data_IF_160517378385
#
_entry.id   IF_160517378385
#
_cell.length_a   1.000
_cell.length_b   1.000
_cell.length_c   1.000
_cell.angle_alpha   90.00
_cell.angle_beta   90.00
_cell.angle_gamma   90.00
#
_symmetry.space_group_name_H-M   'P 1'
#
loop_
_entity.id
_entity.type
_entity.pdbx_description
1 polymer ?
#
# COMPACT_ATOMS: atom_id res chain seq x y z
N UNK A 1 13.36 8.59 -24.02
CA UNK A 1 11.77 8.70 -23.71
C UNK A 1 11.21 9.41 -24.75
N UNK A 2 10.07 8.93 -24.73
CA UNK A 2 8.64 9.72 -25.96
C UNK A 2 7.36 10.06 -25.12
N UNK A 3 7.55 9.95 -24.24
CA UNK A 3 6.08 10.43 -23.50
C UNK A 3 6.42 10.67 -21.82
N UNK A 4 5.85 11.66 -21.39
CA UNK A 4 5.99 12.11 -19.92
C UNK A 4 4.27 10.90 -19.10
N UNK A 5 3.72 11.12 -19.57
CA UNK A 5 2.79 9.72 -19.07
C UNK A 5 2.90 9.12 -19.87
N UNK A 6 2.97 7.71 -19.45
CA UNK A 6 2.47 6.41 -19.48
C UNK A 6 1.18 5.64 -19.11
N UNK A 7 0.37 5.15 -20.22
CA UNK A 7 -0.53 4.72 -19.30
C UNK A 7 -0.71 3.43 -19.86
N UNK A 8 -0.80 3.09 -18.36
CA UNK A 8 -1.39 1.18 -18.13
C UNK A 8 -2.60 0.93 -18.24
N UNK A 9 -3.19 0.58 -19.20
CA UNK A 9 -4.71 0.23 -19.76
C UNK A 9 -4.82 -0.70 -18.61
N UNK A 10 -5.95 -1.27 -18.32
CA UNK A 10 -6.81 -2.33 -17.53
C UNK A 10 -5.26 -2.71 -16.61
N UNK A 11 -5.41 -2.04 -15.31
CA UNK A 11 -4.32 -2.63 -14.28
C UNK A 11 -4.64 -4.07 -14.28
N UNK A 12 -5.15 -4.29 -13.91
CA UNK A 12 -6.11 -5.97 -14.14
C UNK A 12 -4.87 -7.04 -14.29
N UNK A 13 -4.32 -6.86 -15.71
CA UNK A 13 -3.66 -7.23 -16.62
C UNK A 13 -2.32 -7.63 -16.04
N UNK A 14 -1.42 -6.48 -15.20
CA UNK A 14 -0.46 -6.23 -14.72
C UNK A 14 -0.78 -6.56 -13.06
N UNK A 15 -1.57 -6.68 -12.68
CA UNK A 15 -1.80 -7.58 -11.42
C UNK A 15 -1.54 -8.79 -10.92
N UNK A 16 -1.36 -9.82 -12.22
CA UNK A 16 -1.58 -11.15 -12.19
C UNK A 16 -0.07 -11.63 -12.19
N UNK A 17 0.96 -10.53 -12.52
CA UNK A 17 2.12 -10.88 -12.98
C UNK A 17 3.30 -10.63 -11.72
N UNK A 18 3.11 -10.23 -10.70
CA UNK A 18 4.18 -10.38 -10.06
C UNK A 18 3.91 -9.45 -8.85
N UNK A 19 3.60 -9.02 -7.92
CA UNK A 19 3.58 -7.90 -7.11
C UNK A 19 4.75 -6.93 -6.62
N UNK A 20 5.78 -8.06 -6.67
CA UNK A 20 7.16 -7.40 -6.55
C UNK A 20 8.13 -6.73 -7.79
N UNK A 21 8.19 -7.12 -8.36
CA UNK A 21 8.32 -6.71 -10.21
C UNK A 21 7.67 -5.61 -10.29
N UNK A 22 6.56 -5.52 -10.17
CA UNK A 22 5.70 -4.43 -10.13
C UNK A 22 6.08 -3.07 -9.46
N UNK A 23 5.81 -3.19 -7.74
CA UNK A 23 6.60 -2.59 -7.33
C UNK A 23 7.94 -1.91 -7.11
N UNK A 24 9.05 -2.96 -7.99
CA UNK A 24 10.27 -2.47 -8.04
C UNK A 24 10.39 -1.19 -9.39
N UNK A 25 9.85 -1.64 -9.96
CA UNK A 25 9.43 -1.41 -11.66
C UNK A 25 8.51 0.34 -11.01
N UNK A 26 7.99 0.36 -10.72
CA UNK A 26 6.87 1.50 -10.13
C UNK A 26 8.35 2.23 -9.47
N UNK A 27 9.16 1.83 -8.49
CA UNK A 27 9.61 3.10 -7.84
C UNK A 27 10.94 2.92 -8.34
N UNK A 28 11.56 2.25 -9.53
CA UNK A 28 13.19 2.93 -9.83
C UNK A 28 12.93 3.85 -10.83
N UNK A 29 14.04 4.85 -10.05
CA UNK A 29 14.47 6.27 -10.48
C UNK A 29 15.05 5.87 -12.01
N UNK A 30 15.68 4.52 -12.35
CA UNK A 30 16.63 4.52 -13.46
C UNK A 30 16.08 3.90 -14.35
N UNK A 31 16.45 3.91 -15.58
CA UNK A 31 16.16 2.58 -16.62
C UNK A 31 17.38 1.93 -16.99
N UNK A 32 18.18 1.26 -16.99
CA UNK A 32 19.35 0.49 -17.14
C UNK A 32 18.92 -0.51 -18.36
N UNK A 33 19.16 -0.02 -19.78
CA UNK A 33 19.17 -1.37 -20.76
C UNK A 33 20.24 -0.66 -21.91
N UNK A 34 20.45 -2.32 -22.91
CA UNK A 34 21.19 -2.31 -24.05
C UNK A 34 20.43 -1.19 -25.18
N UNK A 35 20.66 -0.15 -25.69
CA UNK A 35 20.23 0.21 -26.90
C UNK A 35 20.41 -1.36 -27.58
N UNK A 36 19.27 -1.39 -28.97
CA UNK A 36 19.68 -2.19 -29.99
C UNK A 36 20.86 -1.55 -30.66
N UNK A 37 21.56 -2.52 -31.45
CA UNK A 37 22.90 -2.77 -31.76
C UNK A 37 24.29 -2.14 -31.03
N UNK A 38 23.96 -1.87 -29.70
CA UNK A 38 24.40 -1.20 -28.34
C UNK A 38 25.66 -2.11 -28.39
N UNK A 39 27.05 -1.59 -28.05
CA UNK A 39 28.01 -2.44 -27.13
C UNK A 39 27.68 -2.94 -25.72
N UNK A 40 27.43 -1.61 -25.33
CA UNK A 40 27.05 -1.59 -23.44
C UNK A 40 26.00 -1.24 -23.45
N UNK A 41 25.54 -1.81 -22.36
CA UNK A 41 24.01 -0.85 -21.55
C UNK A 41 24.05 0.38 -21.01
N UNK A 42 23.40 1.30 -20.85
CA UNK A 42 23.13 2.66 -20.77
C UNK A 42 22.18 2.39 -19.42
N UNK A 43 22.46 3.89 -18.94
CA UNK A 43 21.50 3.58 -17.65
C UNK A 43 21.19 5.33 -17.68
N UNK A 44 19.76 5.52 -17.53
CA UNK A 44 18.93 6.54 -18.22
C UNK A 44 17.96 7.04 -16.89
N UNK A 45 17.99 8.48 -16.25
CA UNK A 45 17.16 8.72 -15.27
C UNK A 45 16.20 8.78 -15.82
N UNK A 46 14.71 8.39 -15.03
CA UNK A 46 13.23 7.80 -15.07
C UNK A 46 12.52 9.52 -15.13
N UNK A 47 12.01 10.05 -16.41
CA UNK A 47 11.40 11.37 -16.56
C UNK A 47 9.86 11.11 -16.69
N UNK A 48 9.41 9.72 -16.61
CA UNK A 48 7.67 9.38 -16.76
C UNK A 48 6.89 9.09 -15.40
N UNK A 49 5.99 9.67 -15.36
CA UNK A 49 4.61 9.39 -14.57
C UNK A 49 3.66 7.94 -15.23
N UNK A 50 3.27 7.55 -14.23
CA UNK A 50 2.56 5.89 -14.55
C UNK A 50 1.18 6.84 -14.41
N UNK A 51 0.50 6.65 -15.28
CA UNK A 51 -1.16 6.57 -15.19
C UNK A 51 -1.71 4.99 -15.33
N UNK A 52 -2.70 4.42 -14.68
CA UNK A 52 -3.45 3.38 -14.96
C UNK A 52 -5.10 3.05 -14.65
N UNK A 53 -5.82 2.79 -15.37
CA UNK A 53 -7.36 2.58 -14.90
C UNK A 53 -7.62 1.42 -15.32
N UNK A 54 -8.80 1.36 -14.38
CA UNK A 54 -9.34 -0.16 -14.08
C UNK A 54 -10.91 -0.15 -13.49
N UNK A 55 -11.81 -0.53 -13.93
CA UNK A 55 -13.26 -0.63 -13.77
C UNK A 55 -13.68 -1.97 -11.80
N UNK A 56 -12.30 -1.80 -11.41
CA UNK A 56 -12.50 -2.62 -10.68
C UNK A 56 -12.74 -1.50 -9.21
N UNK A 57 -13.91 -2.20 -8.23
CA UNK A 57 -13.93 -0.88 -6.86
C UNK A 57 -12.73 -1.00 -6.03
N UNK A 58 -12.44 -2.34 -6.37
CA UNK A 58 -11.27 -2.97 -5.23
C UNK A 58 -9.86 -3.56 -6.02
N UNK A 59 -9.12 -2.65 -6.45
CA UNK A 59 -7.72 -3.22 -7.14
C UNK A 59 -6.46 -3.15 -6.50
N UNK A 60 -6.36 -2.83 -5.27
CA UNK A 60 -5.52 -2.55 -4.17
C UNK A 60 -5.10 -3.84 -3.26
N UNK A 61 -4.70 -4.85 -3.97
CA UNK A 61 -4.06 -6.05 -3.17
C UNK A 61 -2.77 -6.51 -2.30
N UNK A 62 -2.23 -5.47 -2.00
CA UNK A 62 -1.16 -4.71 -0.80
C UNK A 62 -0.98 -3.66 0.03
N UNK A 63 -1.12 -4.45 1.11
CA UNK A 63 -1.31 -3.40 2.90
C UNK A 63 0.26 -2.93 3.30
N UNK A 64 1.42 -2.71 2.46
CA UNK A 64 2.19 -2.80 2.52
C UNK A 64 2.76 -1.59 1.12
N UNK A 65 2.20 -1.69 -0.32
CA UNK A 65 2.75 -0.74 -1.24
C UNK A 65 1.51 -0.61 -1.53
N UNK A 66 0.46 0.25 -1.34
CA UNK A 66 -0.73 1.06 -1.24
C UNK A 66 0.06 2.75 -1.26
N UNK A 67 0.94 2.81 -0.63
CA UNK A 67 1.46 4.65 -0.80
C UNK A 67 2.34 4.40 -2.47
N UNK A 68 2.27 3.49 -3.47
CA UNK A 68 2.84 4.03 -4.77
C UNK A 68 0.99 4.12 -5.79
N UNK A 69 0.16 4.36 -5.42
CA UNK A 69 -0.54 4.40 -5.93
C UNK A 69 -1.84 5.63 -5.60
N UNK A 70 -2.18 6.17 -6.17
CA UNK A 70 -3.43 7.85 -5.96
C UNK A 70 -4.40 7.20 -6.63
N UNK A 71 -5.53 6.31 -6.11
CA UNK A 71 -6.60 6.40 -6.36
C UNK A 71 -7.62 7.16 -6.40
N UNK A 72 -7.95 7.76 -8.15
CA UNK A 72 -8.79 9.00 -8.18
C UNK A 72 -10.30 8.20 -8.57
N UNK A 73 -11.28 8.47 -8.10
CA UNK A 73 -12.63 8.23 -8.56
C UNK A 73 -13.00 9.04 -9.41
N UNK A 74 -13.30 8.32 -10.82
CA UNK A 74 -13.56 9.06 -11.84
C UNK A 74 -15.37 8.54 -12.21
N UNK A 75 -15.74 9.43 -11.91
CA UNK A 75 -17.59 9.77 -11.67
C UNK A 75 -18.19 10.04 -13.38
N UNK A 76 -17.36 11.07 -13.41
CA UNK A 76 -17.50 12.08 -14.60
C UNK A 76 -16.40 12.69 -15.77
N UNK A 77 -16.34 11.98 -16.97
CA UNK A 77 -15.22 13.16 -17.75
C UNK A 77 -15.78 13.98 -18.67
N UNK A 78 -15.77 15.30 -18.12
CA UNK A 78 -15.73 16.72 -19.12
C UNK A 78 -14.74 16.33 -20.12
N UNK A 79 -14.48 15.92 -21.32
CA UNK A 79 -13.73 16.27 -22.58
C UNK A 79 -13.99 17.31 -23.39
N UNK A 80 -15.00 18.12 -23.02
CA UNK A 80 -14.58 19.45 -23.54
C UNK A 80 -14.31 20.24 -22.61
N UNK A 81 -14.08 20.61 -21.67
CA UNK A 81 -13.35 21.15 -20.22
C UNK A 81 -11.72 21.05 -20.65
N UNK A 82 -11.38 19.31 -20.64
CA UNK A 82 -10.13 19.25 -20.81
C UNK A 82 -9.57 19.99 -21.76
N UNK A 83 -10.35 19.51 -23.19
CA UNK A 83 -9.94 20.37 -24.49
C UNK A 83 -9.87 21.93 -24.50
N UNK A 84 -10.75 22.55 -24.24
CA UNK A 84 -10.69 24.32 -23.66
C UNK A 84 -9.77 24.62 -22.37
N UNK A 85 -9.31 23.89 -21.38
CA UNK A 85 -8.52 24.63 -20.33
C UNK A 85 -7.02 23.96 -20.23
N UNK A 86 -6.99 22.73 -21.20
CA UNK A 86 -5.61 21.72 -21.17
C UNK A 86 -4.27 22.66 -20.64
N UNK A 87 -4.34 23.96 -21.87
CA UNK A 87 -3.44 24.72 -22.01
C UNK A 87 -3.13 25.64 -20.74
N UNK A 88 -4.26 26.10 -20.33
CA UNK A 88 -4.32 26.81 -18.82
C UNK A 88 -3.40 25.67 -17.41
N UNK A 89 -4.32 24.57 -17.65
CA UNK A 89 -4.00 23.51 -16.89
C UNK A 89 -2.49 23.31 -16.77
N UNK A 90 -1.97 23.12 -17.59
CA UNK A 90 -0.44 23.14 -17.47
C UNK A 90 0.61 24.29 -17.18
N UNK A 91 -0.54 25.30 -17.84
CA UNK A 91 0.26 27.10 -17.57
C UNK A 91 0.72 26.75 -15.86
N UNK A 92 -0.40 26.98 -15.14
CA UNK A 92 -0.71 26.54 -13.77
C UNK A 92 0.54 25.66 -12.87
N UNK A 93 0.36 24.33 -13.66
CA UNK A 93 1.39 23.05 -12.99
C UNK A 93 2.60 24.30 -12.96
N UNK A 94 3.02 24.58 -14.40
CA UNK A 94 4.69 25.49 -14.31
C UNK A 94 5.03 26.74 -13.44
N UNK A 95 3.70 26.80 -13.12
CA UNK A 95 3.79 28.42 -12.24
C UNK A 95 4.15 28.05 -11.19
N UNK A 96 3.19 26.97 -9.95
CA UNK A 96 3.20 25.97 -9.22
C UNK A 96 4.85 25.35 -9.12
N UNK A 97 5.29 24.57 -9.84
CA UNK A 97 6.61 23.91 -9.92
C UNK A 97 7.48 25.43 -9.52
N UNK A 98 7.82 26.72 -10.43
CA UNK A 98 8.58 27.49 -10.00
C UNK A 98 8.40 28.28 -9.09
N UNK A 99 7.00 28.05 -8.55
CA UNK A 99 7.26 28.90 -7.22
C UNK A 99 7.90 27.97 -5.81
N UNK A 100 8.29 26.78 -6.62
CA UNK A 100 8.58 25.95 -5.20
C UNK A 100 7.43 25.15 -4.58
N UNK A 101 6.06 24.89 -5.13
CA UNK A 101 5.50 24.39 -4.67
C UNK A 101 6.03 22.35 -4.58
N UNK A 102 5.33 22.03 -3.35
CA UNK A 102 5.71 20.60 -3.28
C UNK A 102 4.93 19.84 -4.03
N UNK A 103 5.12 18.95 -4.98
CA UNK A 103 4.63 17.79 -5.67
C UNK A 103 4.82 16.80 -5.02
N UNK A 104 5.10 16.27 -3.31
CA UNK A 104 4.91 14.86 -2.60
C UNK A 104 3.92 15.39 -1.76
N UNK A 105 3.03 14.65 -1.34
CA UNK A 105 2.25 14.37 -0.25
C UNK A 105 3.48 14.37 1.47
N UNK A 106 2.78 15.26 2.08
CA UNK A 106 3.55 15.86 3.13
C UNK A 106 2.67 14.55 4.26
N UNK A 107 3.52 14.94 5.48
CA UNK A 107 3.17 13.12 6.34
C UNK A 107 1.05 13.62 6.95
N UNK A 108 0.68 14.35 6.78
CA UNK A 108 -0.75 14.45 6.88
C UNK A 108 -1.84 14.27 5.81
N UNK A 109 -0.93 14.72 4.50
CA UNK A 109 -1.89 14.43 3.31
C UNK A 109 -1.97 12.96 3.12
N UNK A 110 -0.18 12.40 3.60
CA UNK A 110 -0.08 10.84 3.34
C UNK A 110 -1.26 9.71 4.24
N UNK A 111 -1.83 10.65 5.18
CA UNK A 111 -2.20 9.73 6.45
C UNK A 111 -3.76 9.87 5.13
N UNK A 112 -4.33 11.20 5.12
CA UNK A 112 -5.75 10.69 4.71
C UNK A 112 -5.58 10.08 3.38
N UNK A 113 -4.94 10.76 1.99
CA UNK A 113 -4.74 9.32 1.15
C UNK A 113 -4.52 7.91 1.59
N UNK A 114 -3.81 7.55 2.56
CA UNK A 114 -4.01 5.95 3.42
C UNK A 114 -5.54 5.59 3.40
N UNK A 115 -6.45 6.46 4.46
CA UNK A 115 -7.62 6.56 5.16
C UNK A 115 -8.21 6.37 3.62
N UNK A 116 -8.27 7.42 2.64
CA UNK A 116 -9.53 7.12 1.43
C UNK A 116 -9.26 6.19 0.56
N UNK A 117 -7.81 5.70 0.31
CA UNK A 117 -7.59 4.18 -0.24
C UNK A 117 -8.22 3.02 0.64
N UNK A 118 -8.47 2.93 1.72
CA UNK A 118 -8.99 1.93 1.88
C UNK A 118 -9.91 1.23 1.49
N UNK A 119 -11.20 1.93 1.01
CA UNK A 119 -12.30 1.58 -0.18
C UNK A 119 -11.81 0.72 -1.50
N UNK A 120 -10.29 1.04 -2.00
CA UNK A 120 -9.83 0.60 -3.14
C UNK A 120 -8.97 -0.90 -2.60
N UNK A 121 -8.71 -1.14 -1.56
CA UNK A 121 -8.40 -2.62 -0.68
C UNK A 121 -9.45 -3.58 -1.11
N UNK A 122 -8.81 -4.41 -1.77
CA UNK A 122 -9.12 -5.75 -1.62
C UNK A 122 -9.55 -6.55 0.06
N UNK A 123 -10.22 -6.79 0.86
CA UNK A 123 -10.49 -7.46 2.18
C UNK A 123 -9.61 -8.80 1.97
N UNK A 124 -8.98 -8.67 2.85
CA UNK A 124 -8.47 -10.48 2.97
C UNK A 124 -9.25 -11.24 3.69
N UNK A 125 -9.78 -12.23 2.84
CA UNK A 125 -10.46 -13.19 3.44
C UNK A 125 -9.95 -13.66 4.87
N UNK A 126 -8.90 -13.77 5.58
CA UNK A 126 -8.41 -13.86 7.14
C UNK A 126 -8.71 -13.19 8.16
N UNK A 127 -9.00 -11.97 7.42
CA UNK A 127 -9.47 -10.89 8.30
C UNK A 127 -10.66 -11.12 8.90
N UNK A 128 -11.68 -11.22 8.73
CA UNK A 128 -12.96 -11.89 9.58
C UNK A 128 -12.63 -12.68 10.40
N UNK A 129 -12.14 -13.98 10.08
CA UNK A 129 -11.79 -14.70 11.00
C UNK A 129 -10.89 -14.54 12.28
N UNK A 130 -9.91 -13.80 11.72
CA UNK A 130 -9.02 -13.29 12.60
C UNK A 130 -9.83 -12.01 13.78
N UNK A 131 -10.11 -11.13 12.75
CA UNK A 131 -11.27 -10.03 14.09
C UNK A 131 -11.79 -11.15 15.15
N UNK A 132 -12.85 -11.77 14.40
CA UNK A 132 -13.83 -12.67 15.85
C UNK A 132 -13.08 -13.39 16.41
N UNK A 133 -11.74 -14.54 15.80
CA UNK A 133 -10.87 -14.59 17.25
C UNK A 133 -10.55 -14.14 17.96
N UNK A 134 -9.85 -12.71 17.27
CA UNK A 134 -9.23 -12.03 18.73
C UNK A 134 -10.48 -10.78 19.18
N UNK A 135 -11.61 -11.44 19.28
CA UNK A 135 -12.78 -10.51 20.10
C UNK A 135 -13.00 -11.46 21.50
N UNK A 136 -12.81 -12.71 21.06
CA UNK A 136 -12.71 -13.66 22.13
C UNK A 136 -11.61 -13.71 22.78
N UNK A 137 -10.81 -13.55 22.35
CA UNK A 137 -9.48 -13.77 23.32
C UNK A 137 -9.34 -12.81 24.91
N UNK A 138 -8.63 -12.60 25.61
CA UNK A 138 -8.28 -11.61 26.62
C UNK A 138 -6.94 -11.38 27.01
N UNK A 139 -6.14 -10.55 26.86
CA UNK A 139 -5.21 -10.02 26.23
C UNK A 139 -4.02 -10.63 25.48
N UNK A 140 -2.79 -11.07 25.72
CA UNK A 140 -1.73 -10.94 24.31
C UNK A 140 -1.77 -12.19 23.55
N UNK A 141 -2.11 -11.96 22.36
CA UNK A 141 -1.71 -12.87 21.32
C UNK A 141 -0.47 -13.20 20.54
N UNK A 142 -0.45 -14.56 20.16
CA UNK A 142 0.83 -14.66 19.26
C UNK A 142 0.28 -14.69 17.84
N UNK A 143 0.77 -15.29 17.04
CA UNK A 143 0.92 -15.72 15.59
C UNK A 143 0.58 -16.80 15.01
N UNK A 144 0.99 -17.55 16.31
CA UNK A 144 1.10 -19.05 15.89
C UNK A 144 -0.66 -19.42 16.69
N UNK A 145 -1.03 -18.69 17.41
CA UNK A 145 -2.37 -19.15 18.47
C UNK A 145 -3.37 -18.51 17.19
N UNK A 146 -3.21 -17.63 16.66
CA UNK A 146 -3.89 -16.86 15.51
C UNK A 146 -4.11 -17.94 14.60
N UNK A 147 -2.91 -18.24 14.10
CA UNK A 147 -2.72 -19.15 12.89
C UNK A 147 -3.31 -20.76 13.29
N UNK A 148 -3.42 -20.76 14.38
CA UNK A 148 -3.94 -22.29 14.68
C UNK A 148 -5.21 -22.18 14.68
N UNK A 149 -5.71 -21.41 16.12
CA UNK A 149 -6.76 -21.41 16.39
C UNK A 149 -8.04 -20.76 15.74
N UNK A 150 -7.34 -19.43 15.58
CA UNK A 150 -8.45 -18.56 14.37
C UNK A 150 -8.79 -19.02 13.25
N UNK A 151 -7.30 -19.35 12.47
CA UNK A 151 -7.73 -19.76 11.15
C UNK A 151 -7.64 -21.25 10.68
N UNK A 152 -7.02 -21.80 12.05
CA UNK A 152 -7.29 -23.22 11.96
C UNK A 152 -6.50 -24.02 11.03
N UNK A 153 -5.55 -23.44 10.92
CA UNK A 153 -4.16 -24.41 10.04
C UNK A 153 -3.34 -24.66 10.78
N UNK A 154 -3.02 -26.27 10.62
CA UNK A 154 -2.03 -27.11 10.86
C UNK A 154 -0.62 -26.38 10.97
N UNK A 155 0.20 -26.94 12.34
CA UNK A 155 1.52 -26.46 12.56
C UNK A 155 2.12 -26.95 11.26
N UNK A 156 1.87 -27.65 11.13
CA UNK A 156 2.94 -28.72 9.86
C UNK A 156 2.85 -27.81 8.53
N UNK A 157 1.77 -26.90 8.31
CA UNK A 157 1.49 -26.33 7.06
C UNK A 157 1.50 -24.64 7.01
N UNK A 158 2.27 -24.46 8.77
CA UNK A 158 2.36 -22.63 8.67
C UNK A 158 3.71 -22.81 8.11
N UNK A 159 3.89 -21.45 6.94
CA UNK A 159 4.60 -20.87 6.50
C UNK A 159 4.79 -19.47 7.13
N UNK A 160 6.37 -18.94 6.62
CA UNK A 160 6.52 -17.63 7.18
C UNK A 160 6.09 -16.81 6.20
N UNK A 161 5.43 -16.58 4.93
CA UNK A 161 4.08 -15.95 4.29
C UNK A 161 3.41 -16.05 4.87
N UNK A 162 2.64 -16.61 5.66
CA UNK A 162 1.30 -16.78 6.14
C UNK A 162 1.48 -15.93 7.37
N UNK A 163 2.24 -16.30 8.32
CA UNK A 163 2.95 -15.37 9.68
C UNK A 163 2.83 -13.82 9.09
N UNK A 164 3.26 -13.43 7.75
CA UNK A 164 3.67 -12.19 7.45
C UNK A 164 2.55 -11.43 7.51
N UNK A 165 1.24 -12.32 6.65
CA UNK A 165 -0.17 -11.97 5.70
C UNK A 165 -0.63 -11.31 7.55
N UNK A 166 -0.78 -12.66 8.41
CA UNK A 166 -1.29 -12.75 9.79
C UNK A 166 -1.09 -11.09 10.38
N UNK A 167 0.52 -11.01 10.39
CA UNK A 167 1.09 -9.53 11.09
C UNK A 167 0.78 -8.20 10.44
N UNK A 168 0.41 -8.49 8.89
CA UNK A 168 -0.22 -7.36 8.64
C UNK A 168 -1.61 -6.79 9.02
N UNK A 169 -2.06 -7.88 8.70
CA UNK A 169 -3.98 -8.02 8.82
C UNK A 169 -4.20 -7.29 10.64
N UNK A 170 -3.23 -7.97 11.51
CA UNK A 170 -2.94 -7.41 12.94
C UNK A 170 -3.15 -6.05 13.09
N UNK A 171 -1.60 -5.39 12.43
CA UNK A 171 -1.75 -3.90 12.41
C UNK A 171 -2.80 -3.10 11.60
N UNK A 172 -3.20 -3.96 10.70
CA UNK A 172 -4.76 -3.14 9.74
C UNK A 172 -5.51 -3.33 11.16
N UNK A 173 -6.30 -3.94 11.74
CA UNK A 173 -6.65 -4.18 13.21
C UNK A 173 -6.40 -2.97 14.42
N UNK A 174 -5.73 -2.71 14.15
CA UNK A 174 -4.90 -1.85 15.26
C UNK A 174 -4.19 -2.52 16.42
N UNK A 175 -3.23 -3.65 16.12
CA UNK A 175 -2.68 -4.30 16.88
C UNK A 175 -1.16 -3.73 17.13
N UNK A 176 -0.10 -3.70 17.68
CA UNK A 176 0.86 -3.99 17.78
C UNK A 176 1.67 -4.88 18.22
N UNK A 177 3.00 -5.02 18.00
CA UNK A 177 3.65 -6.22 18.29
C UNK A 177 4.98 -5.83 19.41
N UNK A 178 4.82 -6.41 19.91
CA UNK A 178 5.29 -6.46 22.13
C UNK A 178 6.56 -7.43 22.31
N UNK A 179 7.78 -7.54 22.79
CA UNK A 179 8.02 -8.53 22.84
C UNK A 179 8.23 -9.04 24.66
N UNK A 180 6.87 -9.43 25.03
CA UNK A 180 6.82 -10.04 26.38
C UNK A 180 7.31 -11.50 27.00
N UNK A 181 7.26 -11.63 28.27
CA UNK A 181 7.51 -12.72 28.70
C UNK A 181 6.28 -13.41 29.21
N UNK A 182 5.78 -14.49 28.38
CA UNK A 182 4.94 -15.31 28.32
C UNK A 182 5.51 -16.75 28.87
N UNK A 183 5.45 -17.07 30.04
CA UNK A 183 5.47 -18.49 30.59
C UNK A 183 6.67 -18.68 31.05
N UNK A 184 7.53 -17.82 31.18
CA UNK A 184 8.93 -17.62 31.74
C UNK A 184 9.95 -17.44 30.40
N UNK A 185 9.28 -17.28 28.90
CA UNK A 185 9.60 -17.28 28.06
C UNK A 185 9.99 -15.76 26.80
N UNK A 186 10.92 -15.35 26.80
CA UNK A 186 10.51 -14.09 25.67
C UNK A 186 9.79 -14.11 24.23
N UNK A 187 8.97 -14.16 24.01
CA UNK A 187 8.03 -14.46 22.97
C UNK A 187 7.65 -12.60 22.19
N UNK A 188 7.37 -12.84 20.65
CA UNK A 188 6.48 -11.39 20.38
C UNK A 188 5.60 -11.91 20.61
N UNK A 189 4.39 -11.25 20.78
CA UNK A 189 2.73 -11.49 21.14
C UNK A 189 2.41 -10.04 20.09
N UNK A 190 1.12 -9.69 20.46
CA UNK A 190 0.16 -8.54 19.52
C UNK A 190 -0.45 -8.34 20.96
N UNK A 191 -0.79 -7.07 20.71
CA UNK A 191 -1.75 -6.44 22.07
C UNK A 191 -2.81 -5.07 21.10
N UNK A 192 -3.91 -4.96 21.20
CA UNK A 192 -4.90 -4.06 20.83
C UNK A 192 -3.93 -2.77 21.53
N UNK A 193 -3.96 -1.93 20.29
CA UNK A 193 -3.35 -0.63 20.86
C UNK A 193 -4.44 0.23 21.76
N UNK A 194 -4.49 -0.16 22.67
CA UNK A 194 -5.57 0.62 23.95
C UNK A 194 -5.10 1.85 23.76
N UNK A 195 -6.25 2.27 23.33
CA UNK A 195 -5.96 4.19 23.76
C UNK A 195 -5.57 4.65 25.38
N UNK A 196 -4.25 4.24 25.32
CA UNK A 196 -3.21 4.81 26.61
C UNK A 196 -2.91 5.93 26.88
N UNK A 197 -3.58 7.27 26.12
CA UNK A 197 -2.94 7.97 26.04
C UNK A 197 -4.18 9.79 27.26
N UNK A 198 -5.20 8.78 27.92
CA UNK A 198 -5.95 9.60 28.81
C UNK A 198 -5.61 9.16 30.41
N UNK A 199 -4.80 8.33 30.95
CA UNK A 199 -3.93 8.55 32.44
C UNK A 199 -2.61 9.57 32.78
N UNK A 200 -2.12 9.75 32.19
CA UNK A 200 -1.44 10.47 32.43
C UNK A 200 -0.74 12.16 32.52
N UNK A 201 -2.21 12.55 32.70
CA UNK A 201 -2.52 14.16 32.61
C UNK A 201 -2.85 14.53 34.06
N UNK A 202 -3.05 13.67 34.97
CA UNK A 202 -3.75 14.56 36.45
C UNK A 202 -3.07 13.34 37.33
N UNK A 203 -1.48 13.74 37.61
CA UNK A 203 -0.79 13.73 38.54
C UNK A 203 0.38 14.99 38.89
#
# INVERSE_FOLDING_TARGET
QRAWIYEVAELDSVRRSANSATKAFLSAQEDTYRPAYGRHAVTVKRHVVFAGTTNESQFINDMTGSRRYWPIRCNEVDLEYVKEHRDQLWAEAIVAFHAGDTWWLDRDMDKKRHNESHIFRQDDPWMGPIDSFLRTQVGAVTTQMIMEEGLKIERGRMNRRDEMRVSDILVELGYEKKRMRVNGTRKYVWTKLEMFEFKNKEA
#
